data_IF_544065254442
#
_entry.id   IF_544065254442
#
_cell.length_a   1.000
_cell.length_b   1.000
_cell.length_c   1.000
_cell.angle_alpha   90.00
_cell.angle_beta   90.00
_cell.angle_gamma   90.00
#
_symmetry.space_group_name_H-M   'P 1'
#
loop_
_entity.id
_entity.type
_entity.pdbx_description
1 polymer ?
#
# COMPACT_ATOMS: atom_id res chain seq x y z
N UNK A 1 4.96 -14.92 -3.38
CA UNK A 1 4.10 -15.70 -2.55
C UNK A 1 4.56 -14.95 -1.34
N UNK A 2 3.54 -14.20 -1.18
CA UNK A 2 3.79 -13.08 0.43
C UNK A 2 4.06 -13.82 2.24
N UNK A 3 4.40 -14.55 1.96
CA UNK A 3 4.78 -15.26 3.00
C UNK A 3 5.79 -14.64 4.22
N UNK A 4 6.61 -13.44 3.70
CA UNK A 4 7.36 -12.90 4.54
C UNK A 4 7.34 -12.15 5.93
N UNK A 5 6.20 -11.20 5.57
CA UNK A 5 5.20 -10.29 6.33
C UNK A 5 4.91 -11.44 7.39
N UNK A 6 4.10 -12.40 7.39
CA UNK A 6 3.44 -13.51 7.80
C UNK A 6 4.50 -14.04 9.33
N UNK A 7 5.68 -14.37 8.73
CA UNK A 7 7.16 -14.84 9.34
C UNK A 7 7.61 -13.77 10.39
N UNK A 8 7.84 -12.73 9.81
CA UNK A 8 8.38 -11.22 10.21
C UNK A 8 7.61 -11.14 11.05
N UNK A 9 6.07 -11.12 11.34
CA UNK A 9 5.11 -10.59 12.17
C UNK A 9 4.91 -11.85 13.42
N UNK A 10 4.90 -12.54 12.92
CA UNK A 10 4.93 -13.95 13.91
C UNK A 10 5.79 -14.11 14.79
N UNK A 11 7.26 -13.53 14.85
CA UNK A 11 8.26 -13.92 15.10
C UNK A 11 8.54 -12.47 16.18
N UNK A 12 7.95 -11.44 15.44
CA UNK A 12 8.19 -10.24 16.07
C UNK A 12 7.08 -9.92 17.47
N UNK A 13 6.08 -10.46 17.36
CA UNK A 13 4.86 -10.81 18.01
C UNK A 13 5.14 -11.30 19.15
N UNK A 14 5.82 -12.19 18.72
CA UNK A 14 6.29 -13.33 19.77
C UNK A 14 7.26 -13.31 20.34
N UNK A 15 8.13 -12.46 20.33
CA UNK A 15 9.23 -11.84 20.82
C UNK A 15 8.86 -10.57 21.95
N UNK A 16 7.81 -9.71 21.64
CA UNK A 16 6.95 -8.70 22.06
C UNK A 16 5.85 -9.34 23.58
N UNK A 17 5.09 -10.22 23.03
CA UNK A 17 3.86 -10.51 23.47
C UNK A 17 3.62 -12.02 23.97
N UNK A 18 5.01 -13.27 23.89
CA UNK A 18 4.68 -14.80 23.67
C UNK A 18 3.90 -15.13 22.95
N UNK A 19 2.85 -15.95 23.25
CA UNK A 19 1.66 -17.40 22.64
C UNK A 19 0.64 -15.95 21.96
N UNK A 20 0.27 -15.13 22.63
CA UNK A 20 -1.03 -14.22 22.35
C UNK A 20 -0.74 -13.08 21.29
N UNK A 21 1.08 -12.58 21.52
CA UNK A 21 1.43 -11.75 20.45
C UNK A 21 1.94 -12.56 19.36
N UNK A 22 2.05 -13.57 19.30
CA UNK A 22 2.93 -14.43 17.69
C UNK A 22 1.40 -14.49 16.86
N UNK A 23 -0.12 -14.35 17.87
CA UNK A 23 -1.31 -14.77 17.00
C UNK A 23 -1.65 -13.42 16.23
N UNK A 24 -1.16 -12.30 17.12
CA UNK A 24 -1.44 -10.74 16.88
C UNK A 24 -0.47 -10.47 15.55
N UNK A 25 0.82 -10.70 15.73
CA UNK A 25 1.76 -10.31 14.84
C UNK A 25 1.65 -11.25 13.27
N UNK A 26 1.29 -12.62 13.76
CA UNK A 26 0.85 -13.21 12.40
C UNK A 26 -0.65 -12.84 11.70
N UNK A 27 -1.55 -12.10 12.04
CA UNK A 27 -2.74 -11.32 11.47
C UNK A 27 -1.92 -9.93 11.38
N UNK A 28 -0.91 -9.01 11.99
CA UNK A 28 -0.80 -8.19 11.24
C UNK A 28 0.75 -8.18 10.47
N UNK A 29 1.36 -9.34 10.80
CA UNK A 29 2.16 -9.63 9.03
C UNK A 29 1.21 -10.20 7.96
N UNK A 30 -0.01 -10.71 7.91
CA UNK A 30 -1.19 -10.86 7.10
C UNK A 30 -1.72 -9.63 6.30
N UNK A 31 -1.77 -8.93 7.32
CA UNK A 31 -1.85 -7.44 6.66
C UNK A 31 -1.17 -6.89 5.97
N UNK A 32 0.45 -7.03 6.38
CA UNK A 32 1.39 -6.37 5.32
C UNK A 32 1.82 -7.25 4.21
N UNK A 33 1.58 -8.34 4.14
CA UNK A 33 1.46 -9.16 2.59
C UNK A 33 0.62 -9.16 1.79
N UNK A 34 -0.50 -8.57 2.37
CA UNK A 34 -1.73 -8.65 1.41
C UNK A 34 -1.62 -6.70 0.49
N UNK A 35 -0.61 -6.15 0.91
CA UNK A 35 -0.71 -4.95 0.04
C UNK A 35 -1.45 -3.58 0.77
N UNK A 36 -1.42 -3.70 2.27
CA UNK A 36 -1.86 -2.59 2.53
C UNK A 36 -0.87 -1.40 2.77
N UNK A 37 -0.71 -1.41 1.36
CA UNK A 37 0.43 0.36 1.49
C UNK A 37 0.07 1.63 0.58
N UNK A 38 -1.11 1.08 -0.48
CA UNK A 38 -2.14 2.38 -0.57
C UNK A 38 -3.37 2.78 0.00
N UNK A 39 -3.34 2.41 0.95
CA UNK A 39 -4.88 2.38 1.57
C UNK A 39 -5.22 2.59 3.09
N UNK A 40 -4.23 3.92 3.64
CA UNK A 40 -4.79 3.88 4.72
C UNK A 40 -5.50 5.37 4.81
N UNK A 41 -5.72 6.00 3.85
CA UNK A 41 -6.70 7.09 3.76
C UNK A 41 -7.70 6.74 2.57
N UNK A 42 -7.56 5.49 2.41
CA UNK A 42 -8.88 4.67 1.50
C UNK A 42 -9.31 3.37 2.03
N UNK A 43 -8.77 2.87 3.08
CA UNK A 43 -9.30 1.95 3.32
C UNK A 43 -9.67 1.63 4.72
N UNK A 44 -9.34 3.09 5.79
CA UNK A 44 -9.87 3.20 6.76
C UNK A 44 -8.86 3.01 8.05
N UNK A 45 -7.77 4.29 7.81
CA UNK A 45 -7.16 4.62 9.45
C UNK A 45 -8.05 4.47 10.36
N UNK A 46 -8.82 5.84 10.61
CA UNK A 46 -9.31 6.32 11.62
C UNK A 46 -10.52 5.21 11.33
N UNK A 47 -11.23 5.58 10.32
CA UNK A 47 -12.40 4.70 10.06
C UNK A 47 -12.62 3.27 10.68
N UNK A 48 -11.73 2.59 10.32
CA UNK A 48 -11.58 1.32 11.08
C UNK A 48 -11.78 1.30 12.06
N UNK A 49 -10.34 2.48 13.18
CA UNK A 49 -10.28 2.46 14.25
C UNK A 49 -11.52 2.19 15.24
N UNK A 50 -12.17 3.45 14.64
CA UNK A 50 -13.43 4.38 15.45
C UNK A 50 -14.67 2.99 14.88
N UNK A 51 -14.82 2.56 13.96
CA UNK A 51 -15.65 1.46 13.69
C UNK A 51 -15.40 0.02 14.44
N UNK A 52 -14.56 -0.14 14.99
CA UNK A 52 -14.18 -1.58 15.64
C UNK A 52 -14.23 -1.05 17.09
N UNK A 53 -14.54 0.55 17.28
CA UNK A 53 -14.40 0.76 18.93
C UNK A 53 -15.90 1.53 19.44
N UNK A 54 -16.74 0.67 19.56
CA UNK A 54 -18.50 1.19 20.30
C UNK A 54 -18.00 2.19 21.57
N UNK A 55 -17.27 1.73 22.36
CA UNK A 55 -16.80 2.79 23.52
C UNK A 55 -16.61 3.83 22.70
N UNK A 56 -15.67 4.14 21.92
CA UNK A 56 -15.16 5.65 21.89
C UNK A 56 -16.63 6.23 20.67
N UNK A 57 -16.91 5.89 19.36
CA UNK A 57 -17.87 6.15 19.06
C UNK A 57 -19.21 6.54 20.21
N UNK A 58 -19.41 6.08 21.20
CA UNK A 58 -20.39 6.53 22.21
C UNK A 58 -20.19 7.33 23.11
N UNK A 59 -18.90 8.08 23.36
CA UNK A 59 -18.09 8.80 23.95
C UNK A 59 -17.78 10.03 23.57
N UNK A 60 -19.24 11.26 23.50
CA UNK A 60 -19.24 12.44 23.65
C UNK A 60 -17.47 12.65 24.39
N UNK A 61 -17.41 12.85 25.55
CA UNK A 61 -16.26 13.43 26.10
C UNK A 61 -15.06 13.01 25.08
N UNK A 62 -14.95 12.15 24.61
CA UNK A 62 -13.89 11.91 23.90
C UNK A 62 -13.73 12.96 22.46
N UNK A 63 -14.67 13.29 21.92
CA UNK A 63 -14.69 14.16 20.73
C UNK A 63 -14.84 15.37 21.00
N UNK A 64 -15.33 15.83 22.02
CA UNK A 64 -15.38 17.15 22.71
C UNK A 64 -13.71 17.39 23.00
N UNK A 65 -13.11 16.56 24.02
CA UNK A 65 -11.40 16.58 24.01
C UNK A 65 -10.77 16.67 22.65
N UNK A 66 -11.29 15.85 21.99
CA UNK A 66 -9.86 15.90 20.66
C UNK A 66 -10.07 16.91 19.54
N UNK A 67 -11.98 17.49 19.44
CA UNK A 67 -11.61 18.83 18.40
C UNK A 67 -11.48 19.73 19.57
N UNK A 68 -11.62 20.39 20.31
CA UNK A 68 -11.11 21.19 21.69
C UNK A 68 -9.75 21.27 21.35
N UNK A 69 -8.76 20.44 21.33
CA UNK A 69 -7.06 20.13 21.84
C UNK A 69 -6.92 20.24 20.27
N UNK A 70 -7.72 19.60 19.18
CA UNK A 70 -6.93 20.52 17.58
C UNK A 70 -7.67 21.79 17.35
N UNK A 71 -8.26 22.45 18.27
CA UNK A 71 -8.92 23.94 18.05
C UNK A 71 -7.65 24.50 18.80
N UNK A 72 -7.51 24.26 19.68
CA UNK A 72 -6.03 24.85 20.61
C UNK A 72 -4.81 24.59 20.25
N UNK A 73 -4.60 23.71 19.59
CA UNK A 73 -3.10 23.20 18.62
C UNK A 73 -3.29 24.14 17.19
N UNK A 74 -4.52 24.66 16.49
CA UNK A 74 -4.43 25.16 15.47
C UNK A 74 -4.30 26.75 15.89
N UNK A 75 -4.58 27.02 16.88
CA UNK A 75 -4.46 28.23 17.45
C UNK A 75 -3.15 28.83 17.89
N UNK A 76 -1.90 27.67 18.41
CA UNK A 76 -0.93 28.35 18.48
C UNK A 76 -0.08 29.03 17.97
N UNK A 77 -0.20 28.88 16.65
CA UNK A 77 1.00 29.98 15.92
C UNK A 77 0.13 31.05 15.49
N UNK A 78 -1.30 31.30 16.37
CA UNK A 78 -2.25 32.91 16.50
C UNK A 78 -3.27 33.19 15.66
N UNK A 79 -3.05 32.12 14.36
CA UNK A 79 -4.35 32.34 13.59
C UNK A 79 -4.76 30.53 12.93
N UNK A 80 -5.88 30.18 13.02
CA UNK A 80 -6.57 29.47 12.28
C UNK A 80 -6.25 28.98 10.40
N UNK A 81 -5.68 28.22 10.27
CA UNK A 81 -5.61 28.56 8.58
C UNK A 81 -6.99 27.49 7.95
N UNK A 82 -7.24 27.79 7.07
CA UNK A 82 -8.52 26.58 6.18
C UNK A 82 -8.06 25.25 6.35
N UNK A 83 -6.48 24.94 6.09
CA UNK A 83 -6.21 23.65 5.94
C UNK A 83 -6.26 22.83 7.41
N UNK A 84 -6.14 23.32 8.15
CA UNK A 84 -6.28 23.04 9.47
C UNK A 84 -8.23 22.35 9.83
N UNK A 85 -8.84 23.53 9.63
CA UNK A 85 -10.29 23.67 9.51
C UNK A 85 -10.77 22.51 8.69
N UNK A 86 -10.45 22.05 7.47
CA UNK A 86 -10.72 21.36 7.00
C UNK A 86 -9.98 19.86 7.45
N UNK A 87 -8.82 19.40 7.88
CA UNK A 87 -8.58 18.25 8.86
C UNK A 87 -9.89 17.97 9.24
N UNK A 88 -10.12 19.42 10.57
CA UNK A 88 -11.15 18.68 11.25
C UNK A 88 -12.65 18.41 10.71
N UNK A 89 -12.76 18.54 10.09
CA UNK A 89 -13.86 18.54 9.29
C UNK A 89 -13.92 17.21 8.11
N UNK A 90 -13.05 16.59 7.74
CA UNK A 90 -12.39 15.53 7.30
C UNK A 90 -12.53 14.07 8.45
N UNK A 91 -12.17 14.61 9.41
CA UNK A 91 -12.40 13.88 11.11
C UNK A 91 -13.50 13.19 11.23
N UNK A 92 -14.35 14.60 11.49
CA UNK A 92 -15.97 14.36 11.31
C UNK A 92 -16.41 13.44 10.47
N UNK A 93 -16.16 13.70 9.38
CA UNK A 93 -16.56 12.63 8.33
C UNK A 93 -16.01 11.24 8.67
N UNK A 94 -14.71 11.11 8.50
CA UNK A 94 -14.12 9.92 8.74
C UNK A 94 -14.75 8.52 10.31
N UNK A 95 -15.38 9.35 11.26
CA UNK A 95 -16.10 9.05 12.47
C UNK A 95 -17.61 8.96 12.40
N UNK A 96 -17.71 9.90 11.34
CA UNK A 96 -19.20 9.18 11.08
C UNK A 96 -20.39 10.12 11.69
N UNK A 97 -19.58 10.91 12.25
CA UNK A 97 -20.67 12.34 13.18
C UNK A 97 -22.06 12.41 12.67
N UNK A 98 -22.87 12.39 13.50
CA UNK A 98 -24.38 12.51 13.12
C UNK A 98 -24.65 14.40 12.97
N UNK A 99 -25.31 15.00 12.65
CA UNK A 99 -25.54 16.41 12.83
C UNK A 99 -25.31 16.96 14.07
N UNK A 100 -25.98 16.01 14.78
CA UNK A 100 -25.82 16.88 16.07
C UNK A 100 -24.78 16.44 17.05
N UNK A 101 -23.58 15.40 16.71
CA UNK A 101 -22.04 15.10 17.09
C UNK A 101 -21.10 16.30 16.42
N UNK A 102 -21.38 16.09 14.93
CA UNK A 102 -20.92 17.69 14.43
C UNK A 102 -20.90 18.83 14.92
N UNK A 103 -22.42 19.36 15.40
CA UNK A 103 -22.00 20.66 15.61
C UNK A 103 -21.11 21.01 16.79
N UNK A 104 -21.56 19.64 17.82
CA UNK A 104 -21.10 19.57 19.51
C UNK A 104 -19.20 19.54 19.11
N UNK A 105 -19.03 18.93 18.40
CA UNK A 105 -17.49 18.68 17.39
C UNK A 105 -17.13 20.17 16.87
N UNK A 106 -17.81 20.33 16.32
CA UNK A 106 -17.36 22.25 15.69
C UNK A 106 -17.56 23.18 17.17
N UNK A 107 -18.59 23.08 17.72
CA UNK A 107 -17.98 23.48 19.00
C UNK A 107 -17.32 23.22 20.09
N UNK A 108 -16.68 22.26 20.27
CA UNK A 108 -14.98 21.83 20.91
C UNK A 108 -14.35 22.86 20.40
N UNK A 109 -14.41 22.38 18.67
CA UNK A 109 -13.13 23.16 18.10
C UNK A 109 -13.25 24.79 18.27
N UNK A 110 -14.46 25.52 18.48
CA UNK A 110 -14.32 26.58 18.81
C UNK A 110 -13.53 27.29 20.01
N UNK A 111 -14.25 26.68 21.08
CA UNK A 111 -14.01 26.53 22.68
C UNK A 111 -12.23 26.35 22.78
N UNK A 112 -11.72 25.36 21.81
CA UNK A 112 -10.19 24.92 21.64
C UNK A 112 -9.25 26.05 21.60
N UNK A 113 -9.69 27.00 20.63
CA UNK A 113 -9.49 28.28 19.84
C UNK A 113 -9.25 29.60 20.95
N UNK A 114 -9.83 29.21 22.51
CA UNK A 114 -9.88 30.21 23.22
C UNK A 114 -8.57 30.65 23.96
N UNK A 115 -7.66 31.53 24.14
CA UNK A 115 -6.50 31.96 25.23
C UNK A 115 -6.50 31.13 26.23
N UNK A 116 -7.86 31.21 26.83
CA UNK A 116 -8.10 30.58 28.46
C UNK A 116 -8.44 29.25 28.16
N UNK A 117 -8.61 28.66 27.09
CA UNK A 117 -8.75 27.09 27.06
C UNK A 117 -8.02 25.83 28.43
N UNK A 118 -9.25 25.43 29.20
CA UNK A 118 -8.30 24.77 29.99
C UNK A 118 -7.81 23.63 29.62
N UNK A 119 -7.03 22.97 28.75
CA UNK A 119 -6.25 22.18 28.27
C UNK A 119 -6.49 21.01 29.13
N UNK A 120 -5.23 21.08 30.43
CA UNK A 120 -4.93 20.41 31.74
C UNK A 120 -6.33 19.63 32.33
N UNK A 121 -7.62 21.08 32.47
CA UNK A 121 -8.82 19.79 32.98
C UNK A 121 -9.09 18.94 32.16
N UNK A 122 -9.53 19.25 30.90
CA UNK A 122 -10.19 18.38 29.59
C UNK A 122 -9.44 17.08 29.73
N UNK A 123 -8.09 17.17 29.66
CA UNK A 123 -6.98 16.26 29.59
C UNK A 123 -7.08 14.94 30.80
N UNK A 124 -7.24 15.96 31.71
CA UNK A 124 -7.95 14.97 32.94
C UNK A 124 -8.88 13.78 33.15
N UNK A 125 -10.20 14.97 32.86
CA UNK A 125 -11.46 14.25 32.60
C UNK A 125 -11.39 13.29 31.38
N UNK A 126 -10.49 13.38 30.70
CA UNK A 126 -10.73 12.19 29.30
C UNK A 126 -10.05 11.16 30.07
N UNK A 127 -8.90 11.38 30.52
CA UNK A 127 -7.92 10.18 31.41
C UNK A 127 -8.77 9.39 32.21
N UNK A 128 -9.62 10.41 33.09
CA UNK A 128 -10.30 9.70 33.98
C UNK A 128 -11.52 8.62 32.92
N UNK A 129 -12.27 9.26 32.33
CA UNK A 129 -13.68 8.19 31.86
C UNK A 129 -13.29 7.61 30.76
N UNK A 130 -11.76 7.37 30.22
CA UNK A 130 -11.04 6.07 29.40
C UNK A 130 -10.38 5.47 30.61
N UNK A 131 -10.72 5.58 32.03
CA UNK A 131 -9.95 4.62 33.33
C UNK A 131 -8.84 4.37 32.55
N UNK A 132 -7.92 5.37 32.08
CA UNK A 132 -6.23 5.57 31.84
C UNK A 132 -5.96 4.38 30.86
N UNK A 133 -6.67 3.67 30.06
CA UNK A 133 -6.42 2.92 28.84
C UNK A 133 -5.37 3.28 27.99
N UNK A 134 -4.00 3.31 28.51
CA UNK A 134 -2.82 4.13 27.74
C UNK A 134 -2.83 3.45 26.18
N UNK A 135 -3.58 2.36 25.81
CA UNK A 135 -3.56 2.23 23.97
C UNK A 135 -4.50 3.26 23.48
N UNK A 136 -5.76 3.68 24.33
CA UNK A 136 -6.92 4.63 23.73
C UNK A 136 -6.16 5.53 23.85
N UNK A 137 -5.49 6.45 24.74
CA UNK A 137 -4.83 7.31 24.65
C UNK A 137 -3.59 7.71 23.79
N UNK A 138 -2.71 6.68 23.57
CA UNK A 138 -1.73 6.79 22.80
C UNK A 138 -2.54 6.98 21.23
N UNK A 139 -3.54 6.20 20.99
CA UNK A 139 -4.01 6.74 19.76
C UNK A 139 -4.67 7.87 19.51
N UNK A 140 -5.33 9.07 20.53
CA UNK A 140 -5.86 9.88 21.00
C UNK A 140 -4.54 10.84 20.53
N UNK A 141 -3.43 10.70 21.08
CA UNK A 141 -2.35 11.66 20.56
C UNK A 141 -1.95 11.20 19.42
N UNK A 142 -2.12 10.00 18.89
CA UNK A 142 -1.24 9.72 17.76
C UNK A 142 -2.37 10.45 16.92
N UNK A 143 -3.60 10.84 16.90
CA UNK A 143 -4.05 11.45 15.90
C UNK A 143 -4.57 13.08 16.07
N UNK A 144 -4.05 13.47 17.14
CA UNK A 144 -3.27 14.69 17.13
C UNK A 144 -2.36 15.37 16.77
N UNK A 145 -1.36 14.50 16.59
CA UNK A 145 -0.24 14.21 15.56
C UNK A 145 -0.17 14.30 14.11
N UNK A 146 -1.17 13.31 13.80
CA UNK A 146 -1.76 13.30 12.04
C UNK A 146 -2.48 15.07 12.03
N UNK A 147 -3.63 15.49 12.64
CA UNK A 147 -3.62 16.21 12.03
C UNK A 147 -3.10 17.53 12.23
N UNK A 148 -2.14 17.64 12.83
CA UNK A 148 -1.56 19.21 13.42
C UNK A 148 -0.50 18.89 11.66
N UNK A 149 -0.29 17.32 11.76
CA UNK A 149 0.90 17.42 10.10
C UNK A 149 -0.01 18.24 8.91
N UNK A 150 -1.58 18.31 8.82
CA UNK A 150 -1.68 18.84 7.68
C UNK A 150 -1.35 19.67 6.18
N UNK A 151 -0.21 20.29 7.16
CA UNK A 151 0.40 21.07 6.42
C UNK A 151 2.19 20.38 5.52
N UNK A 152 2.49 19.13 6.64
CA UNK A 152 3.53 18.91 6.21
C UNK A 152 4.83 18.52 7.14
N UNK A 153 4.56 19.74 8.15
CA UNK A 153 5.36 20.22 8.72
C UNK A 153 4.87 20.64 10.35
N UNK A 154 5.08 20.16 11.46
CA UNK A 154 4.82 20.81 12.81
C UNK A 154 5.44 22.35 13.43
N UNK A 155 4.74 23.25 13.60
CA UNK A 155 5.60 24.38 14.29
C UNK A 155 5.91 24.12 15.64
N UNK A 156 6.70 25.15 15.96
CA UNK A 156 7.31 24.63 17.08
C UNK A 156 6.32 25.17 18.47
N UNK A 157 5.24 26.04 18.07
CA UNK A 157 3.80 25.93 18.78
C UNK A 157 3.33 25.24 19.26
N UNK A 158 3.17 24.39 18.19
CA UNK A 158 2.26 23.26 17.89
C UNK A 158 2.70 22.12 18.63
N UNK A 159 4.20 21.73 18.42
CA UNK A 159 4.87 20.78 19.33
C UNK A 159 5.04 21.36 20.95
N UNK A 160 4.83 22.49 21.44
CA UNK A 160 4.49 22.62 22.38
C UNK A 160 3.25 22.47 23.09
N UNK A 161 2.14 22.35 22.36
CA UNK A 161 0.98 22.08 22.78
C UNK A 161 0.68 20.91 22.59
N UNK A 162 1.48 19.78 22.17
CA UNK A 162 1.42 18.38 21.42
C UNK A 162 1.84 17.85 22.82
N UNK A 163 2.96 18.79 23.54
CA UNK A 163 4.06 18.05 24.42
C UNK A 163 2.84 18.48 26.03
N UNK A 164 2.61 19.27 26.09
CA UNK A 164 1.54 19.44 27.27
C UNK A 164 0.75 18.57 27.46
N UNK A 165 -0.47 17.92 26.05
CA UNK A 165 -0.98 17.35 25.84
C UNK A 165 -0.95 15.81 25.76
N UNK A 166 0.67 15.44 25.72
CA UNK A 166 1.01 14.24 25.95
C UNK A 166 1.49 13.81 27.54
N UNK A 167 1.69 15.09 28.05
CA UNK A 167 1.63 14.78 29.44
C UNK A 167 0.46 14.94 30.48
N UNK A 168 -0.28 15.52 29.87
CA UNK A 168 -1.19 15.35 30.69
C UNK A 168 -2.23 13.98 30.60
N UNK A 169 -1.71 13.35 29.56
CA UNK A 169 -2.36 12.03 28.61
C UNK A 169 -1.48 10.91 29.42
N UNK A 170 -0.34 11.52 30.30
CA UNK A 170 0.29 10.45 31.01
C UNK A 170 1.70 10.07 30.27
N UNK A 171 2.11 10.49 28.87
CA UNK A 171 3.56 10.18 28.04
C UNK A 171 4.25 11.33 28.23
N UNK A 172 5.80 10.55 28.29
CA UNK A 172 6.62 11.59 28.59
C UNK A 172 7.22 12.20 27.50
N UNK A 173 7.89 13.43 27.10
CA UNK A 173 8.42 14.19 26.04
C UNK A 173 8.92 12.89 25.20
N UNK A 174 9.27 11.73 25.95
CA UNK A 174 10.16 10.85 24.85
C UNK A 174 9.14 10.16 23.60
N UNK A 175 8.34 9.95 24.36
CA UNK A 175 7.27 9.22 24.24
C UNK A 175 6.50 9.97 22.88
N UNK A 176 6.33 11.23 23.18
CA UNK A 176 5.27 12.00 21.90
C UNK A 176 6.75 12.26 20.65
N UNK A 177 8.09 12.32 20.88
CA UNK A 177 9.20 12.44 19.83
C UNK A 177 9.19 11.42 19.31
N UNK A 178 8.90 10.57 19.99
CA UNK A 178 9.00 8.77 19.05
C UNK A 178 7.83 8.34 18.32
N UNK A 179 6.96 8.98 18.60
CA UNK A 179 5.50 8.93 17.61
C UNK A 179 5.55 10.11 16.68
N UNK A 180 5.91 10.91 16.80
CA UNK A 180 6.57 12.06 15.93
C UNK A 180 7.11 11.76 14.32
N UNK A 181 8.55 10.92 15.15
CA UNK A 181 9.56 10.29 14.32
C UNK A 181 8.55 9.04 13.38
N UNK A 182 8.16 8.32 14.03
CA UNK A 182 7.48 7.14 13.80
C UNK A 182 6.43 7.92 12.42
N UNK A 183 5.60 9.08 13.19
CA UNK A 183 4.43 9.38 11.30
C UNK A 183 5.33 10.24 10.41
N UNK A 184 6.37 10.96 10.88
CA UNK A 184 7.36 11.46 9.40
C UNK A 184 8.07 10.44 8.77
N UNK A 185 8.52 9.14 9.30
CA UNK A 185 8.65 7.99 8.77
C UNK A 185 7.82 7.51 8.03
N UNK A 186 6.30 7.40 8.24
CA UNK A 186 5.63 6.70 7.55
C UNK A 186 5.00 7.93 6.51
N UNK A 187 4.80 8.65 6.44
CA UNK A 187 5.02 9.78 5.22
C UNK A 187 6.08 10.35 4.66
N UNK A 188 7.04 10.02 4.67
CA UNK A 188 8.39 9.90 3.75
C UNK A 188 8.41 8.29 3.34
N UNK A 189 7.80 7.47 3.75
CA UNK A 189 7.92 5.80 3.23
C UNK A 189 6.44 6.10 2.09
N UNK A 190 5.26 6.78 2.61
CA UNK A 190 4.31 6.54 1.61
C UNK A 190 4.29 7.38 0.42
N UNK A 191 5.21 8.85 0.49
CA UNK A 191 5.22 9.44 -0.79
C UNK A 191 6.57 8.75 -1.59
N UNK A 192 7.03 7.95 -0.94
CA UNK A 192 8.00 7.33 -2.51
C UNK A 192 7.19 6.34 -2.84
N UNK A 193 6.11 5.33 -1.93
CA UNK A 193 5.86 4.40 -2.73
C UNK A 193 4.88 5.00 -3.97
N UNK A 194 4.46 6.26 -3.68
CA UNK A 194 3.36 6.73 -4.56
C UNK A 194 4.50 7.23 -5.88
N UNK A 195 5.15 7.67 -5.56
CA UNK A 195 6.53 7.76 -6.89
C UNK A 195 6.87 6.72 -7.48
N UNK A 196 7.11 5.60 -6.61
CA UNK A 196 7.63 4.59 -7.59
C UNK A 196 6.05 3.85 -8.40
N UNK A 197 5.33 3.86 -7.68
CA UNK A 197 3.61 3.50 -8.50
C UNK A 197 3.43 3.81 -9.73
N UNK A 198 3.58 5.55 -9.87
CA UNK A 198 3.31 6.52 -10.90
C UNK A 198 4.61 6.15 -12.02
N UNK A 199 5.99 6.00 -11.27
CA UNK A 199 6.96 5.75 -12.15
C UNK A 199 6.80 4.37 -13.35
N UNK A 200 6.31 3.37 -12.49
CA UNK A 200 5.62 2.33 -12.63
C UNK A 200 4.77 2.38 -13.78
N UNK A 201 3.85 3.06 -13.53
CA UNK A 201 2.81 3.27 -14.54
C UNK A 201 3.15 3.96 -15.81
N UNK A 202 4.17 5.13 -15.69
CA UNK A 202 4.20 5.89 -16.29
C UNK A 202 5.17 4.89 -17.66
N UNK A 203 6.33 4.45 -16.70
CA UNK A 203 6.84 3.40 -17.85
C UNK A 203 6.01 2.17 -18.97
N UNK A 204 4.67 1.86 -18.17
CA UNK A 204 4.03 1.14 -18.62
C UNK A 204 3.58 1.90 -20.00
N UNK A 205 2.78 2.69 -19.78
CA UNK A 205 2.13 3.73 -20.85
C UNK A 205 2.73 3.98 -21.59
N UNK A 206 3.99 4.24 -21.53
CA UNK A 206 5.32 4.94 -22.50
C UNK A 206 5.52 3.47 -23.68
N UNK A 207 5.37 2.23 -23.08
CA UNK A 207 5.81 0.56 -23.53
C UNK A 207 4.89 0.37 -24.58
N UNK A 208 3.37 0.81 -24.34
CA UNK A 208 2.17 0.31 -24.40
C UNK A 208 1.93 1.30 -25.87
N UNK A 209 2.37 2.88 -25.76
CA UNK A 209 2.25 3.58 -26.68
C UNK A 209 3.48 3.68 -27.90
N UNK A 210 4.72 3.05 -27.62
CA UNK A 210 5.33 2.26 -28.40
C UNK A 210 5.05 1.21 -29.12
N UNK A 211 4.38 0.08 -27.88
CA UNK A 211 4.00 -1.01 -28.91
C UNK A 211 3.15 -0.72 -29.95
N UNK A 212 2.09 0.30 -29.72
CA UNK A 212 1.21 0.84 -30.51
C UNK A 212 1.62 1.67 -32.01
N UNK A 213 2.56 2.70 -31.86
CA UNK A 213 3.58 2.93 -33.02
C UNK A 213 3.81 1.88 -33.64
N UNK A 214 4.96 0.77 -33.47
CA UNK A 214 5.02 -0.61 -33.75
C UNK A 214 4.00 -1.24 -34.59
N UNK A 215 2.80 -0.96 -34.19
CA UNK A 215 1.57 -1.88 -35.24
C UNK A 215 0.97 -1.12 -36.15
N UNK A 216 1.24 0.53 -36.31
CA UNK A 216 0.58 0.94 -37.41
C UNK A 216 1.67 0.72 -38.25
N UNK A 217 3.21 1.43 -37.84
CA UNK A 217 4.68 0.97 -38.86
C UNK A 217 4.32 -0.58 -39.98
N UNK A 218 3.76 -1.67 -38.79
CA UNK A 218 3.64 -2.42 -39.36
C UNK A 218 2.68 -2.88 -40.19
N UNK A 219 1.77 -1.88 -40.13
CA UNK A 219 0.54 -2.04 -40.78
C UNK A 219 0.80 -1.18 -42.33
N UNK A 220 1.71 -0.53 -42.61
CA UNK A 220 1.72 0.52 -43.48
C UNK A 220 2.99 -0.36 -44.26
N UNK A 221 3.36 -1.21 -44.20
CA UNK A 221 4.88 -2.39 -45.19
C UNK A 221 4.00 -3.39 -45.28
N UNK A 222 2.66 -3.65 -45.79
CA UNK A 222 2.29 -4.56 -46.25
C UNK A 222 2.07 -4.00 -47.97
N UNK A 223 3.16 -3.79 -49.06
CA UNK A 223 3.33 -3.96 -50.05
C UNK A 223 4.65 -4.70 -50.75
N UNK A 224 4.50 -5.82 -50.82
CA UNK A 224 6.20 -6.37 -51.99
C UNK A 224 6.35 -7.23 -50.59
N UNK A 225 5.97 -8.19 -50.23
CA UNK A 225 6.52 -9.74 -50.00
C UNK A 225 7.49 -10.28 -50.77
N UNK A 226 8.93 -10.78 -50.31
CA UNK A 226 9.67 -11.66 -50.86
C UNK A 226 9.39 -13.30 -50.45
N UNK A 227 9.49 -13.98 -51.39
CA UNK A 227 8.93 -15.56 -51.30
C UNK A 227 10.26 -15.87 -49.93
N UNK A 228 9.56 -16.09 -48.82
CA UNK A 228 10.16 -17.07 -47.84
C UNK A 228 10.55 -18.66 -48.04
N UNK A 229 11.43 -19.01 -49.02
CA UNK A 229 12.01 -19.90 -48.91
C UNK A 229 11.63 -21.01 -48.62
N UNK A 230 11.34 -22.67 -48.23
CA UNK A 230 10.59 -23.82 -47.74
C UNK A 230 11.84 -23.90 -47.02
N UNK A 231 13.13 -23.96 -47.31
CA UNK A 231 14.53 -24.51 -47.25
C UNK A 231 14.28 -23.41 -45.77
N UNK A 232 14.40 -22.11 -45.77
CA UNK A 232 14.63 -21.46 -44.34
C UNK A 232 13.85 -21.44 -43.48
N UNK A 233 11.89 -21.69 -44.23
CA UNK A 233 11.28 -22.31 -42.57
C UNK A 233 11.62 -23.28 -42.03
N UNK A 234 12.85 -24.85 -42.63
CA UNK A 234 12.83 -25.73 -42.11
C UNK A 234 14.22 -25.51 -41.48
N UNK A 235 14.87 -24.60 -41.47
CA UNK A 235 16.43 -24.14 -41.20
C UNK A 235 16.44 -23.42 -39.82
N UNK A 236 14.93 -22.74 -40.04
CA UNK A 236 14.82 -22.01 -38.24
C UNK A 236 13.40 -23.11 -37.60
N UNK A 237 13.45 -23.87 -38.00
CA UNK A 237 12.35 -25.15 -37.29
C UNK A 237 13.70 -25.25 -36.46
N UNK A 238 14.48 -26.27 -37.30
CA UNK A 238 15.49 -26.93 -36.35
C UNK A 238 16.34 -26.04 -35.25
N UNK A 239 16.42 -25.11 -35.25
CA UNK A 239 16.88 -23.74 -34.90
C UNK A 239 16.11 -24.17 -33.46
N UNK A 240 15.09 -23.11 -33.75
CA UNK A 240 13.58 -23.36 -32.95
C UNK A 240 14.06 -24.67 -31.72
N UNK A 241 13.66 -25.74 -32.12
CA UNK A 241 14.48 -26.96 -31.25
C UNK A 241 15.46 -27.31 -30.52
N UNK A 242 16.53 -26.30 -31.32
CA UNK A 242 17.70 -26.54 -30.90
C UNK A 242 18.63 -27.99 -30.77
N UNK A 243 18.33 -28.23 -32.25
CA UNK A 243 18.79 -29.67 -33.06
C UNK A 243 19.22 -29.53 -34.57
N UNK A 244 20.54 -30.38 -34.55
CA UNK A 244 21.26 -30.42 -35.53
C UNK A 244 20.14 -30.98 -36.72
N UNK A 245 20.25 -30.53 -38.47
CA UNK A 245 19.52 -30.67 -38.98
C UNK A 245 19.41 -32.44 -39.52
N UNK A 246 20.53 -32.79 -38.89
CA UNK A 246 21.19 -33.98 -39.02
C UNK A 246 20.87 -35.09 -37.94
N UNK A 247 20.26 -34.63 -36.81
CA UNK A 247 19.71 -35.55 -35.92
C UNK A 247 18.36 -36.64 -35.95
N UNK A 248 18.59 -37.44 -35.14
CA UNK A 248 17.68 -39.03 -35.13
C UNK A 248 16.12 -38.62 -35.03
N UNK A 249 15.14 -39.39 -34.90
CA UNK A 249 14.36 -39.27 -34.68
C UNK A 249 13.92 -39.10 -32.67
N UNK A 250 14.97 -39.90 -32.32
CA UNK A 250 14.35 -39.81 -30.86
C UNK A 250 15.48 -39.04 -30.39
N UNK A 251 16.18 -38.36 -30.70
CA UNK A 251 16.65 -37.12 -30.43
C UNK A 251 16.00 -35.84 -30.91
N UNK A 252 14.87 -35.57 -31.93
CA UNK A 252 14.12 -34.98 -32.20
C UNK A 252 13.06 -34.52 -31.27
N UNK A 253 12.81 -35.70 -30.98
CA UNK A 253 11.68 -36.15 -30.21
C UNK A 253 12.02 -35.88 -28.13
N UNK A 254 13.14 -35.92 -28.37
CA UNK A 254 13.50 -35.42 -27.06
C UNK A 254 13.92 -33.89 -26.80
N UNK A 255 14.60 -33.47 -28.00
CA UNK A 255 14.90 -32.03 -27.57
C UNK A 255 12.99 -31.19 -27.79
N UNK A 256 12.08 -31.67 -29.15
CA UNK A 256 10.77 -30.99 -28.60
C UNK A 256 9.99 -30.93 -26.77
N UNK A 257 10.45 -32.51 -26.55
CA UNK A 257 9.69 -32.91 -25.04
C UNK A 257 10.27 -31.85 -24.43
N UNK A 258 11.87 -31.50 -24.51
CA UNK A 258 12.77 -30.50 -23.79
C UNK A 258 12.50 -29.13 -23.74
N UNK A 259 12.13 -28.82 -24.84
CA UNK A 259 11.82 -27.30 -24.80
C UNK A 259 10.50 -27.27 -24.89
N UNK A 260 9.18 -28.19 -24.88
CA UNK A 260 7.93 -28.20 -24.27
C UNK A 260 8.43 -28.04 -23.06
N UNK A 261 8.78 -28.59 -22.30
CA UNK A 261 8.85 -28.86 -21.01
C UNK A 261 9.39 -27.57 -20.25
N UNK A 262 10.36 -26.77 -20.81
CA UNK A 262 10.86 -25.61 -20.79
C UNK A 262 10.03 -24.43 -20.85
N UNK A 263 9.07 -24.44 -21.74
CA UNK A 263 8.38 -23.13 -22.35
C UNK A 263 7.01 -23.33 -21.55
N UNK A 264 6.78 -24.36 -21.05
CA UNK A 264 5.45 -24.68 -20.93
C UNK A 264 4.55 -23.73 -19.28
N UNK A 265 2.94 -23.65 -19.91
CA UNK A 265 2.76 -22.21 -18.64
C UNK A 265 2.36 -23.06 -17.30
N UNK A 266 2.22 -24.31 -17.22
CA UNK A 266 1.76 -24.85 -15.98
C UNK A 266 3.50 -24.89 -14.79
N UNK A 267 4.50 -24.86 -16.08
CA UNK A 267 5.55 -25.15 -14.94
C UNK A 267 6.27 -23.59 -14.27
N UNK A 268 5.85 -22.48 -14.89
CA UNK A 268 5.87 -21.34 -15.06
C UNK A 268 4.89 -20.52 -14.04
N UNK A 269 3.83 -21.16 -13.84
CA UNK A 269 2.95 -21.06 -13.05
C UNK A 269 3.47 -21.47 -11.44
N UNK A 270 3.66 -22.92 -11.57
CA UNK A 270 4.17 -23.23 -10.22
C UNK A 270 5.23 -22.70 -9.71
N UNK A 271 6.23 -22.05 -10.24
CA UNK A 271 7.63 -20.94 -10.41
C UNK A 271 7.06 -19.46 -10.44
N UNK A 272 5.77 -19.28 -9.61
CA UNK A 272 5.22 -17.67 -9.67
C UNK A 272 5.55 -16.49 -10.39
N UNK A 273 5.77 -17.00 -11.77
CA UNK A 273 6.40 -15.87 -12.75
C UNK A 273 5.26 -14.88 -12.89
N UNK A 274 5.26 -13.70 -13.53
CA UNK A 274 4.13 -12.78 -13.62
C UNK A 274 3.51 -13.06 -14.87
N UNK A 275 2.13 -12.59 -15.29
CA UNK A 275 0.94 -12.73 -16.46
C UNK A 275 1.88 -12.54 -18.01
N UNK A 276 2.73 -11.37 -17.77
CA UNK A 276 3.35 -11.39 -19.22
C UNK A 276 4.20 -12.14 -19.71
N UNK A 277 4.61 -12.92 -18.85
CA UNK A 277 5.35 -14.02 -19.17
C UNK A 277 5.38 -15.58 -19.18
N UNK A 278 3.97 -15.45 -18.80
CA UNK A 278 2.98 -16.39 -19.50
C UNK A 278 2.56 -16.28 -20.88
N UNK A 279 1.74 -15.14 -21.20
CA UNK A 279 1.66 -14.86 -22.65
C UNK A 279 2.66 -15.29 -23.30
N UNK A 280 4.25 -14.66 -22.28
CA UNK A 280 5.37 -14.94 -23.90
C UNK A 280 5.67 -16.63 -23.68
N UNK A 281 5.23 -17.26 -22.32
CA UNK A 281 5.36 -18.74 -22.73
C UNK A 281 4.85 -19.47 -23.53
N UNK A 282 3.62 -19.07 -23.24
CA UNK A 282 2.55 -19.61 -24.66
C UNK A 282 2.40 -19.32 -25.59
N UNK A 283 3.16 -18.04 -26.33
CA UNK A 283 3.47 -17.90 -27.85
C UNK A 283 4.70 -19.07 -28.14
N UNK A 284 5.29 -19.27 -26.96
CA UNK A 284 6.66 -19.86 -27.56
C UNK A 284 6.37 -21.54 -27.65
N UNK A 285 5.69 -21.76 -26.94
CA UNK A 285 5.20 -23.57 -26.50
C UNK A 285 4.62 -23.59 -28.01
N UNK A 286 3.27 -22.33 -29.01
CA UNK A 286 3.12 -23.07 -29.97
C UNK A 286 4.13 -22.83 -31.07
N UNK A 287 5.15 -21.67 -30.85
CA UNK A 287 6.37 -21.83 -31.86
C UNK A 287 7.15 -23.36 -32.14
N UNK A 288 7.49 -23.94 -30.84
CA UNK A 288 7.88 -24.69 -30.39
C UNK A 288 7.25 -26.14 -31.26
N UNK A 289 5.43 -25.87 -30.98
CA UNK A 289 4.97 -27.04 -31.76
C UNK A 289 5.03 -27.00 -33.31
N UNK A 290 4.84 -25.78 -33.68
CA UNK A 290 4.70 -25.96 -35.52
C UNK A 290 6.23 -25.70 -35.78
N UNK A 291 7.63 -25.63 -34.98
CA UNK A 291 8.34 -26.04 -35.66
C UNK A 291 8.90 -27.70 -35.67
N UNK A 292 8.02 -28.66 -34.63
CA UNK A 292 8.36 -30.05 -34.82
C UNK A 292 7.75 -30.81 -35.65
N UNK A 293 6.33 -29.98 -36.17
CA UNK A 293 4.86 -30.45 -36.97
C UNK A 293 5.82 -30.38 -38.12
N UNK A 294 6.27 -28.94 -38.55
CA UNK A 294 7.09 -29.31 -39.87
C UNK A 294 8.24 -29.85 -40.11
N UNK A 295 9.16 -30.19 -39.15
CA UNK A 295 10.32 -30.72 -39.41
C UNK A 295 9.67 -32.72 -39.53
N UNK A 296 8.48 -32.54 -39.04
CA UNK A 296 7.99 -34.09 -38.49
C UNK A 296 7.29 -34.21 -40.08
N UNK A 297 6.65 -33.36 -40.76
CA UNK A 297 5.80 -33.61 -42.29
C UNK A 297 7.28 -33.36 -43.19
N UNK A 298 8.01 -32.47 -43.27
CA UNK A 298 9.18 -32.35 -44.31
C UNK A 298 10.55 -33.79 -44.69
N UNK A 299 10.60 -34.87 -43.03
CA UNK A 299 10.85 -35.91 -43.02
C UNK A 299 10.41 -36.82 -43.61
N UNK A 300 10.67 -37.62 -44.77
CA UNK A 300 10.13 -38.88 -45.46
C UNK A 300 9.64 -40.04 -44.28
#
# INVERSE_FOLDING_TARGET
MPFMGKLLGFVFGFLLLKLPGAILGLIAGHMFDKGMSNDFSRSGGFGRFFADNERLQSSAIFFHALFACLGHIAKADGAVTQSEINVALKLMDDMQLNENDRREAQQAFREGKDPQFPLEHILKDLKHDLHGQRIILQAFLEMLIEASFADGQLSVSEVEVLDKVAIGLGFGHKDLDRLIRKFEAELRFRQRQDAFSQARDEARSRAQEQANAWRDKAQQQYTRAPQYSDKQRLTDAYRILNVAPTADEKTLKRAYKKAMNEHHPDKLIAKGLPKQAMELAKVKAQDIQAAYELIKSTRP
#
